data_IF_283427509713
#
_entry.id   IF_283427509713
#
_cell.length_a   1.000
_cell.length_b   1.000
_cell.length_c   1.000
_cell.angle_alpha   90.00
_cell.angle_beta   90.00
_cell.angle_gamma   90.00
#
_symmetry.space_group_name_H-M   'P 1'
#
loop_
_entity.id
_entity.type
_entity.pdbx_description
1 polymer ?
#
# COMPACT_ATOMS: atom_id res chain seq x y z
N UNK A 1 -0.85 -8.53 17.15
CA UNK A 1 -0.62 -9.54 16.53
C UNK A 1 -1.55 -9.43 15.12
N UNK A 2 -0.65 -9.84 14.38
CA UNK A 2 -1.00 -10.02 12.66
C UNK A 2 -2.16 -10.75 12.33
N UNK A 3 -3.28 -10.06 12.48
CA UNK A 3 -5.06 -10.88 12.15
C UNK A 3 -5.29 -10.85 10.77
N UNK A 4 -4.58 -12.70 10.66
CA UNK A 4 -4.55 -13.57 9.37
C UNK A 4 -3.45 -13.90 9.47
N UNK A 5 -2.95 -14.32 9.77
CA UNK A 5 -1.54 -15.25 9.42
C UNK A 5 -1.84 -16.34 8.76
N UNK A 6 -1.20 -15.95 7.33
CA UNK A 6 -1.54 -17.35 6.27
C UNK A 6 0.03 -17.60 5.49
N UNK A 7 0.04 -18.42 4.41
CA UNK A 7 1.35 -18.18 3.23
C UNK A 7 1.43 -16.84 3.04
N UNK A 8 0.52 -16.13 2.55
CA UNK A 8 0.63 -14.90 1.96
C UNK A 8 1.46 -13.84 2.98
N UNK A 9 1.56 -13.58 4.07
CA UNK A 9 2.19 -12.81 5.17
C UNK A 9 3.42 -13.23 5.47
N UNK A 10 3.73 -14.49 5.71
CA UNK A 10 4.94 -15.28 5.40
C UNK A 10 5.46 -15.05 4.25
N UNK A 11 5.40 -14.84 3.13
CA UNK A 11 5.67 -14.50 1.79
C UNK A 11 6.30 -12.47 1.63
N UNK A 12 5.63 -11.94 2.27
CA UNK A 12 5.60 -10.53 2.59
C UNK A 12 6.73 -10.33 3.63
N UNK A 13 6.74 -10.88 4.37
CA UNK A 13 7.94 -10.84 5.39
C UNK A 13 9.36 -10.99 4.82
N UNK A 14 9.23 -12.09 3.63
CA UNK A 14 10.58 -12.39 3.06
C UNK A 14 10.55 -11.53 2.40
N UNK A 15 9.87 -10.90 1.26
CA UNK A 15 9.66 -9.81 0.46
C UNK A 15 10.34 -8.23 1.14
N UNK A 16 9.80 -8.46 2.46
CA UNK A 16 10.44 -6.89 3.11
C UNK A 16 11.67 -6.91 3.61
N UNK A 17 12.47 -8.57 3.69
CA UNK A 17 13.73 -8.89 4.63
C UNK A 17 14.42 -8.86 3.23
N UNK A 18 13.94 -8.85 2.05
CA UNK A 18 15.26 -8.62 0.84
C UNK A 18 15.02 -7.47 0.29
N UNK A 19 14.22 -6.81 0.69
CA UNK A 19 14.02 -5.16 0.06
C UNK A 19 14.83 -4.57 1.36
N UNK A 20 15.11 -4.89 2.52
CA UNK A 20 15.73 -4.03 3.56
C UNK A 20 17.44 -4.60 2.95
N UNK A 21 17.81 -6.08 2.77
CA UNK A 21 18.93 -6.33 2.56
C UNK A 21 19.19 -5.67 1.07
N UNK A 22 18.59 -4.86 0.62
CA UNK A 22 18.79 -4.10 -0.99
C UNK A 22 18.61 -2.72 -0.54
N UNK A 23 18.70 -2.49 0.68
CA UNK A 23 19.09 -1.48 1.29
C UNK A 23 17.78 -0.25 1.05
N UNK A 24 16.64 -1.04 0.60
CA UNK A 24 15.60 -0.26 0.43
C UNK A 24 14.98 0.35 1.98
N UNK A 25 14.22 1.72 1.84
CA UNK A 25 13.38 2.21 2.96
C UNK A 25 11.98 2.41 2.57
N UNK A 26 11.36 2.17 1.60
CA UNK A 26 10.10 2.21 1.50
C UNK A 26 9.66 1.40 0.44
N UNK A 27 8.42 1.06 0.79
CA UNK A 27 7.42 -0.06 -0.40
C UNK A 27 6.26 0.38 -0.81
N UNK A 28 6.37 0.22 -2.00
CA UNK A 28 5.52 0.78 -3.01
C UNK A 28 4.56 0.04 -3.40
N UNK A 29 3.17 -0.26 -3.54
CA UNK A 29 2.33 -1.24 -3.67
C UNK A 29 0.90 -0.58 -4.43
N UNK A 30 0.48 -0.99 -4.94
CA UNK A 30 -1.27 -0.63 -6.03
C UNK A 30 -2.42 -1.37 -5.85
N UNK A 31 -3.42 -0.96 -6.31
CA UNK A 31 -4.21 -1.45 -6.46
C UNK A 31 -5.89 -1.28 -6.09
N UNK A 32 -7.19 -1.23 -5.91
CA UNK A 32 -8.18 -1.06 -5.72
C UNK A 32 -8.17 -0.39 -4.10
N UNK A 33 -9.01 1.00 -3.77
CA UNK A 33 -9.11 1.33 -2.72
C UNK A 33 -9.27 0.88 -1.10
N UNK A 34 -10.18 -0.58 -2.07
CA UNK A 34 -10.63 -1.56 -0.72
C UNK A 34 -9.81 -2.65 -0.84
N UNK A 35 -8.22 -2.94 -1.49
CA UNK A 35 -7.66 -3.97 -1.68
C UNK A 35 -7.06 -3.94 -0.39
N UNK A 36 -7.26 -5.66 -0.21
CA UNK A 36 -6.19 -6.50 1.11
C UNK A 36 -4.78 -6.54 0.88
N UNK A 37 -4.38 -6.26 -0.25
CA UNK A 37 -3.03 -6.44 -0.55
C UNK A 37 -2.54 -5.81 -0.18
N UNK A 38 -2.85 -4.48 -0.44
CA UNK A 38 -2.39 -2.97 -0.07
C UNK A 38 -2.17 -2.90 1.36
N UNK A 39 -3.37 -3.34 2.05
CA UNK A 39 -3.24 -3.64 3.15
C UNK A 39 -2.57 -4.20 3.96
N UNK A 40 -2.01 -5.58 3.59
CA UNK A 40 -1.64 -6.55 4.21
C UNK A 40 0.18 -5.94 3.67
N UNK A 41 0.18 -5.76 2.81
CA UNK A 41 1.99 -4.80 2.34
C UNK A 41 1.92 -3.67 2.95
N UNK A 42 1.42 -2.62 4.02
CA UNK A 42 1.68 -1.72 4.40
C UNK A 42 1.06 -2.35 6.16
N UNK A 43 0.69 -3.65 6.67
CA UNK A 43 1.12 -3.39 7.81
C UNK A 43 2.55 -4.39 7.88
N UNK A 44 2.93 -4.93 6.74
CA UNK A 44 4.16 -5.74 6.68
C UNK A 44 5.29 -4.33 6.87
N UNK A 45 5.40 -3.47 5.70
CA UNK A 45 5.88 -2.44 6.22
C UNK A 45 6.12 -1.53 7.52
N UNK A 46 5.00 -1.14 8.10
CA UNK A 46 5.27 -0.87 9.49
C UNK A 46 5.49 -1.39 10.65
N UNK A 47 5.57 -2.61 10.38
CA UNK A 47 6.01 -3.85 11.53
C UNK A 47 7.78 -3.88 11.52
N UNK A 48 8.29 -3.71 9.99
CA UNK A 48 9.50 -3.95 9.67
C UNK A 48 10.23 -2.28 9.82
N UNK A 49 9.41 -1.45 10.33
CA UNK A 49 9.76 -0.22 10.04
C UNK A 49 10.34 0.54 8.92
N UNK A 50 9.43 0.14 7.69
CA UNK A 50 9.75 0.72 6.80
C UNK A 50 8.62 1.33 6.27
N UNK A 51 8.92 2.60 4.86
CA UNK A 51 7.73 3.17 4.90
C UNK A 51 7.11 2.65 3.60
N UNK A 52 5.52 3.01 3.92
CA UNK A 52 4.90 2.85 2.67
C UNK A 52 3.95 3.51 1.84
N UNK A 53 4.03 3.85 0.68
CA UNK A 53 2.84 4.54 -0.38
C UNK A 53 2.47 3.91 -1.20
N UNK A 54 0.99 4.30 -1.26
CA UNK A 54 -0.03 3.30 -1.87
C UNK A 54 -0.69 3.95 -2.88
N UNK A 55 -0.37 3.66 -4.09
CA UNK A 55 -1.00 4.08 -5.24
C UNK A 55 -2.46 3.20 -5.79
N UNK A 56 -4.01 3.82 -5.30
CA UNK A 56 -4.82 3.56 -5.34
C UNK A 56 -5.64 3.42 -6.38
N UNK A 57 -6.01 2.61 -7.27
CA UNK A 57 -6.96 3.45 -7.97
C UNK A 57 -8.69 3.00 -7.52
N UNK A 58 -9.20 3.96 -7.81
CA UNK A 58 -10.76 4.85 -7.54
C UNK A 58 -11.66 4.84 -8.85
N UNK A 59 -12.88 5.00 -9.08
CA UNK A 59 -14.07 5.29 -10.10
C UNK A 59 -13.90 6.52 -9.83
N UNK A 60 -14.67 7.20 -10.70
CA UNK A 60 -14.72 9.14 -10.72
C UNK A 60 -15.37 9.50 -9.85
N UNK A 61 -15.40 9.32 -8.56
CA UNK A 61 -16.05 9.64 -7.47
C UNK A 61 -15.14 11.02 -7.10
N UNK A 62 -15.46 12.06 -6.88
CA UNK A 62 -15.26 13.07 -6.07
C UNK A 62 -14.72 12.57 -4.96
N UNK A 63 -12.99 13.12 -4.69
CA UNK A 63 -12.56 12.96 -3.04
C UNK A 63 -13.49 13.14 -2.11
N UNK A 64 -14.45 14.24 -2.44
CA UNK A 64 -14.97 14.63 -0.76
C UNK A 64 -16.30 13.51 -0.84
N UNK A 65 -16.07 12.95 -1.99
CA UNK A 65 -17.44 11.82 -1.78
C UNK A 65 -16.82 10.29 -1.65
N UNK A 66 -15.30 10.36 -1.44
CA UNK A 66 -15.32 8.76 -0.99
C UNK A 66 -15.51 8.70 0.46
N UNK A 67 -16.33 7.47 0.54
CA UNK A 67 -16.31 7.04 2.09
C UNK A 67 -15.26 6.60 2.82
N UNK A 68 -14.74 7.55 3.89
CA UNK A 68 -13.37 7.33 4.62
C UNK A 68 -13.77 5.93 5.66
N UNK A 69 -14.00 4.52 5.20
CA UNK A 69 -14.14 3.56 5.49
C UNK A 69 -13.26 2.77 5.61
N UNK A 70 -13.34 0.90 5.64
CA UNK A 70 -12.73 -0.07 5.57
C UNK A 70 -11.11 -0.28 5.28
N UNK A 71 -10.39 -0.42 4.61
CA UNK A 71 -9.49 -0.63 4.01
C UNK A 71 -8.49 0.90 4.32
N UNK A 72 -9.43 1.81 3.43
CA UNK A 72 -9.39 3.41 2.82
C UNK A 72 -8.56 3.94 4.31
N UNK A 73 -10.02 3.58 5.47
CA UNK A 73 -9.70 4.56 6.70
C UNK A 73 -7.97 3.39 7.22
N UNK A 74 -8.00 2.35 7.25
CA UNK A 74 -6.99 1.39 7.77
C UNK A 74 -5.48 2.31 7.09
N UNK A 75 -5.14 2.68 5.91
CA UNK A 75 -4.45 2.91 6.00
C UNK A 75 -3.63 3.72 6.63
N UNK A 76 -4.74 4.99 6.49
CA UNK A 76 -4.32 6.24 7.28
C UNK A 76 -4.09 5.84 8.87
N UNK A 77 -4.96 4.86 9.30
CA UNK A 77 -5.01 4.49 10.91
C UNK A 77 -3.32 4.23 11.09
N UNK A 78 -3.15 3.36 10.46
CA UNK A 78 -1.76 2.53 10.20
C UNK A 78 -0.72 3.55 9.85
N UNK A 79 -0.65 4.60 9.42
CA UNK A 79 -0.32 5.21 9.06
C UNK A 79 0.98 5.27 8.03
N UNK A 80 0.07 5.26 6.61
CA UNK A 80 0.89 4.94 5.23
C UNK A 80 1.35 6.12 4.90
N UNK A 81 2.54 6.22 4.66
CA UNK A 81 3.52 7.59 4.19
C UNK A 81 2.86 7.89 3.43
N UNK A 82 2.48 8.03 2.07
CA UNK A 82 1.23 8.47 1.44
C UNK A 82 -0.06 7.65 0.72
N UNK A 83 -0.91 8.53 0.47
CA UNK A 83 -1.71 7.50 -0.46
C UNK A 83 -2.22 8.73 -1.57
N UNK A 84 -1.96 7.87 -2.62
CA UNK A 84 -1.90 8.27 -3.68
C UNK A 84 -3.48 7.71 -4.62
N UNK A 85 -4.17 8.31 -4.87
CA UNK A 85 -5.25 8.11 -5.62
C UNK A 85 -5.37 8.14 -6.88
N UNK A 86 -5.80 7.41 -7.86
CA UNK A 86 -5.54 7.35 -9.03
C UNK A 86 -6.63 6.59 -9.60
N UNK A 87 -7.29 7.74 -11.24
CA UNK A 87 -8.34 7.78 -11.75
C UNK A 87 -8.57 5.73 -12.47
N UNK A 88 -9.69 5.57 -12.24
CA UNK A 88 -9.89 4.05 -12.93
C UNK A 88 -9.55 3.88 -14.22
N UNK A 89 -8.84 2.69 -14.60
CA UNK A 89 -7.98 2.53 -15.82
C UNK A 89 -6.49 3.41 -15.69
N UNK A 90 -6.42 4.06 -15.16
CA UNK A 90 -4.68 4.42 -15.01
C UNK A 90 -3.77 3.18 -15.19
N UNK A 91 -2.72 3.44 -15.60
CA UNK A 91 -1.63 2.51 -15.89
C UNK A 91 -1.02 2.28 -14.07
N UNK A 92 -1.37 1.96 -13.29
CA UNK A 92 -0.61 1.67 -11.71
C UNK A 92 0.95 1.18 -11.74
N UNK A 93 1.07 1.08 -12.72
CA UNK A 93 2.55 0.27 -12.99
C UNK A 93 3.67 1.78 -13.68
N UNK A 94 2.86 2.35 -14.49
CA UNK A 94 3.48 3.95 -14.61
C UNK A 94 3.52 4.63 -12.93
N UNK A 95 2.18 5.12 -12.78
CA UNK A 95 2.33 5.30 -11.52
C UNK A 95 3.06 5.29 -10.43
N UNK A 96 3.61 3.81 -10.14
CA UNK A 96 4.43 3.50 -9.18
C UNK A 96 5.60 3.61 -9.34
N UNK A 97 6.21 3.63 -10.43
CA UNK A 97 7.24 4.38 -11.25
C UNK A 97 7.90 6.18 -11.17
N UNK A 98 6.61 6.37 -11.25
CA UNK A 98 6.39 8.35 -11.02
C UNK A 98 7.19 8.72 -9.27
N UNK A 99 6.37 7.75 -8.65
CA UNK A 99 6.19 7.63 -7.19
C UNK A 99 7.43 7.31 -6.80
N UNK A 100 8.36 6.18 -7.73
CA UNK A 100 9.48 5.79 -6.75
C UNK A 100 11.02 6.94 -7.28
N UNK A 101 10.73 7.45 -8.07
CA UNK A 101 11.78 8.63 -8.57
C UNK A 101 10.81 10.11 -7.56
N UNK A 102 10.28 10.11 -7.02
CA UNK A 102 10.64 11.31 -6.06
C UNK A 102 11.21 10.89 -5.05
#
# INVERSE_FOLDING_TARGET
GLTAGGNKTRKLEFLVADAQEKGADTLITAGGIQSNHCRLTLVAAVKEKMKCILVLEEGLEPEEKRDFNGNYFLYHLLGAENVIVVPNGADLMEEMHKVAKE
#
